data_IF_913470947908
#
_entry.id   IF_913470947908
#
_cell.length_a   1.000
_cell.length_b   1.000
_cell.length_c   1.000
_cell.angle_alpha   90.00
_cell.angle_beta   90.00
_cell.angle_gamma   90.00
#
_symmetry.space_group_name_H-M   'P 1'
#
loop_
_entity.id
_entity.type
_entity.pdbx_description
1 polymer ?
#
# COMPACT_ATOMS: atom_id res chain seq x y z
N UNK A 1 -33.98 -48.16 19.16
CA UNK A 1 -33.09 -47.58 19.77
C UNK A 1 -32.01 -47.31 18.49
N UNK A 2 -32.02 -46.00 17.57
CA UNK A 2 -31.40 -46.28 16.47
C UNK A 2 -31.91 -45.37 15.44
N UNK A 3 -32.54 -43.96 15.44
CA UNK A 3 -32.63 -42.50 14.75
C UNK A 3 -32.29 -41.60 14.86
N UNK A 4 -31.39 -41.51 15.51
CA UNK A 4 -30.79 -39.84 15.54
C UNK A 4 -29.34 -39.28 15.39
N UNK A 5 -28.94 -40.56 14.25
CA UNK A 5 -27.13 -40.23 13.91
C UNK A 5 -26.84 -39.63 12.30
N UNK A 6 -28.09 -39.19 11.28
CA UNK A 6 -28.20 -39.30 10.45
C UNK A 6 -28.11 -37.71 9.53
N UNK A 7 -28.47 -36.77 10.36
CA UNK A 7 -28.68 -35.25 10.31
C UNK A 7 -27.59 -34.11 10.41
N UNK A 8 -26.35 -34.44 10.26
CA UNK A 8 -25.01 -33.55 10.57
C UNK A 8 -23.79 -33.50 9.55
N UNK A 9 -24.35 -33.66 8.17
CA UNK A 9 -23.86 -33.83 6.84
C UNK A 9 -24.02 -33.21 6.16
N UNK A 10 -25.14 -32.02 5.97
CA UNK A 10 -25.67 -31.23 4.91
C UNK A 10 -24.67 -29.86 4.70
N UNK A 11 -23.52 -30.41 4.19
CA UNK A 11 -22.31 -29.12 4.62
C UNK A 11 -23.13 -27.90 3.57
N UNK A 12 -23.08 -27.13 3.97
CA UNK A 12 -23.56 -25.41 3.51
C UNK A 12 -22.87 -25.40 2.92
N UNK A 13 -22.82 -25.62 1.26
CA UNK A 13 -21.99 -25.08 0.36
C UNK A 13 -21.90 -23.68 0.64
N UNK A 14 -20.35 -23.56 0.14
CA UNK A 14 -20.11 -21.99 0.28
C UNK A 14 -20.98 -20.70 -0.57
N UNK A 15 -21.27 -20.33 0.43
CA UNK A 15 -22.55 -19.14 -0.64
C UNK A 15 -21.77 -18.05 -1.10
N UNK A 16 -21.18 -18.53 -2.30
CA UNK A 16 -20.07 -16.75 -3.16
C UNK A 16 -20.98 -15.64 -2.86
N UNK A 17 -20.92 -14.66 -2.16
CA UNK A 17 -21.45 -13.06 -2.50
C UNK A 17 -20.43 -12.83 -3.27
N UNK A 18 -20.97 -12.50 -4.57
CA UNK A 18 -20.28 -11.33 -4.87
C UNK A 18 -20.51 -10.13 -5.34
N UNK A 19 -19.27 -9.45 -5.10
CA UNK A 19 -18.97 -8.49 -4.26
C UNK A 19 -19.01 -7.26 -5.84
N UNK A 20 -19.78 -5.97 -6.75
CA UNK A 20 -19.43 -5.29 -7.28
C UNK A 20 -18.58 -4.85 -7.00
N UNK A 21 -18.50 -3.99 -6.18
CA UNK A 21 -17.29 -2.98 -5.77
C UNK A 21 -15.77 -3.63 -6.15
N UNK A 22 -15.44 -4.67 -6.35
CA UNK A 22 -14.15 -4.80 -7.10
C UNK A 22 -13.82 -4.18 -8.46
N UNK A 23 -15.14 -4.55 -9.10
CA UNK A 23 -15.30 -4.48 -10.76
C UNK A 23 -14.90 -2.55 -10.58
N UNK A 24 -16.24 -2.01 -10.15
CA UNK A 24 -16.21 -0.63 -10.20
C UNK A 24 -14.67 -0.18 -9.78
N UNK A 25 -14.11 -0.59 -8.94
CA UNK A 25 -12.31 -0.33 -8.63
C UNK A 25 -11.85 -0.35 -9.39
N UNK A 26 -11.72 -1.41 -10.38
CA UNK A 26 -10.39 -1.62 -11.64
C UNK A 26 -11.20 -0.85 -12.91
N UNK A 27 -12.18 0.21 -12.68
CA UNK A 27 -12.85 0.89 -13.83
C UNK A 27 -12.88 2.02 -13.15
N UNK A 28 -12.75 2.17 -12.04
CA UNK A 28 -12.08 3.44 -11.71
C UNK A 28 -10.32 3.57 -11.60
N UNK A 29 -9.26 2.60 -11.27
CA UNK A 29 -8.01 2.55 -11.69
C UNK A 29 -7.91 2.73 -13.01
N UNK A 30 -8.82 2.33 -14.07
CA UNK A 30 -8.18 2.38 -15.27
C UNK A 30 -8.46 4.18 -15.95
N UNK A 31 -9.40 4.43 -15.17
CA UNK A 31 -9.51 6.15 -15.85
C UNK A 31 -8.58 6.40 -14.84
N UNK A 32 -8.55 6.53 -14.06
CA UNK A 32 -7.76 7.36 -13.12
C UNK A 32 -5.66 7.18 -13.33
N UNK A 33 -5.62 6.14 -13.94
CA UNK A 33 -4.08 5.77 -13.78
C UNK A 33 -3.93 5.91 -15.83
N UNK A 34 -3.84 4.81 -16.33
CA UNK A 34 -3.83 4.51 -17.72
C UNK A 34 -3.82 5.27 -18.70
N UNK A 35 -5.59 5.62 -18.43
CA UNK A 35 -6.17 6.30 -19.47
C UNK A 35 -5.81 7.87 -19.00
N UNK A 36 -5.68 8.55 -17.89
CA UNK A 36 -5.53 9.36 -17.69
C UNK A 36 -4.08 10.06 -17.87
N UNK A 37 -3.39 9.64 -17.53
CA UNK A 37 -1.70 9.34 -18.14
C UNK A 37 -1.34 9.42 -19.52
N UNK A 38 -1.66 8.49 -20.39
CA UNK A 38 -2.26 8.40 -21.59
C UNK A 38 -2.56 9.63 -22.28
N UNK A 39 -3.68 9.84 -21.68
CA UNK A 39 -4.37 11.32 -22.57
C UNK A 39 -3.16 12.53 -22.37
N UNK A 40 -2.76 12.74 -20.66
CA UNK A 40 -1.80 13.69 -20.83
C UNK A 40 -0.49 13.63 -21.02
N UNK A 41 -0.21 12.59 -21.25
CA UNK A 41 1.23 12.59 -21.64
C UNK A 41 1.54 11.73 -23.37
N UNK A 42 1.20 11.04 -23.64
CA UNK A 42 1.03 10.48 -24.97
C UNK A 42 0.40 11.32 -26.14
N UNK A 43 -1.03 11.44 -25.58
CA UNK A 43 -1.87 12.87 -27.00
C UNK A 43 -2.09 13.88 -26.99
N UNK A 44 -0.78 14.28 -25.55
CA UNK A 44 -0.89 15.83 -25.15
C UNK A 44 -2.16 16.18 -24.72
N UNK A 45 -2.98 15.94 -24.59
CA UNK A 45 -4.45 16.40 -24.45
C UNK A 45 -4.89 16.43 -22.88
N UNK A 46 -4.86 17.45 -22.36
CA UNK A 46 -5.05 18.34 -20.66
C UNK A 46 -6.41 17.79 -20.61
N UNK A 47 -7.20 18.53 -21.26
CA UNK A 47 -8.56 18.55 -21.48
C UNK A 47 -9.28 16.94 -20.58
N UNK A 48 -8.98 16.38 -21.78
CA UNK A 48 -9.19 14.94 -22.12
C UNK A 48 -8.56 13.74 -20.22
N UNK A 49 -7.24 14.12 -20.18
CA UNK A 49 -6.95 14.01 -18.93
C UNK A 49 -7.65 14.43 -17.30
N UNK A 50 -7.97 15.72 -17.44
CA UNK A 50 -8.88 16.20 -16.43
C UNK A 50 -10.30 15.25 -16.15
N UNK A 51 -11.05 14.74 -17.45
CA UNK A 51 -12.05 14.02 -17.68
C UNK A 51 -11.80 13.01 -16.88
N UNK A 52 -10.64 12.51 -17.52
CA UNK A 52 -10.79 10.94 -16.62
C UNK A 52 -10.38 10.85 -15.75
N UNK A 53 -9.29 12.12 -14.84
CA UNK A 53 -9.24 11.84 -13.55
C UNK A 53 -10.64 12.37 -12.53
N UNK A 54 -11.62 12.98 -13.29
CA UNK A 54 -12.68 14.23 -13.16
C UNK A 54 -13.46 12.61 -12.89
N UNK A 55 -13.44 11.44 -13.48
CA UNK A 55 -14.14 10.18 -13.28
C UNK A 55 -13.55 9.17 -12.58
N UNK A 56 -12.65 8.73 -12.44
CA UNK A 56 -11.50 7.61 -12.29
C UNK A 56 -11.37 8.14 -10.69
N UNK A 57 -11.05 9.37 -9.99
CA UNK A 57 -11.20 9.41 -8.69
C UNK A 57 -12.03 9.13 -8.17
N UNK A 58 -13.33 10.09 -8.23
CA UNK A 58 -14.56 9.26 -7.51
C UNK A 58 -15.13 7.85 -7.72
N UNK A 59 -14.91 7.26 -8.68
CA UNK A 59 -15.27 5.95 -8.71
C UNK A 59 -14.42 5.00 -7.86
N UNK A 60 -12.89 5.36 -7.81
CA UNK A 60 -11.98 4.65 -6.98
C UNK A 60 -12.33 4.89 -5.54
N UNK A 61 -12.99 5.89 -4.86
CA UNK A 61 -13.42 6.24 -3.47
C UNK A 61 -14.31 5.93 -3.36
N UNK A 62 -15.64 5.73 -4.25
CA UNK A 62 -16.86 5.26 -4.26
C UNK A 62 -16.78 3.83 -3.95
N UNK A 63 -15.97 3.13 -4.36
CA UNK A 63 -15.80 1.73 -4.73
C UNK A 63 -15.06 0.95 -3.35
N UNK A 64 -14.14 1.82 -2.80
CA UNK A 64 -13.08 1.35 -1.59
C UNK A 64 -14.29 1.36 -0.33
N UNK A 65 -14.46 2.72 -0.21
CA UNK A 65 -15.82 3.04 0.58
C UNK A 65 -16.68 1.94 0.65
N UNK A 66 -17.60 1.52 -0.72
CA UNK A 66 -18.40 0.97 -0.68
C UNK A 66 -17.88 -0.37 -0.06
N UNK A 67 -16.66 -1.07 -0.64
CA UNK A 67 -16.58 -2.17 -0.22
C UNK A 67 -15.91 -2.46 1.12
N UNK A 68 -15.83 -1.11 1.89
CA UNK A 68 -15.09 -1.60 3.29
C UNK A 68 -16.74 -1.64 3.97
N UNK A 69 -17.86 -1.10 3.23
CA UNK A 69 -19.33 -0.63 4.04
C UNK A 69 -19.77 -2.26 4.17
N UNK A 70 -19.69 -2.79 2.71
CA UNK A 70 -20.13 -3.92 2.74
C UNK A 70 -19.36 -5.34 3.41
N UNK A 71 -17.39 -4.94 3.40
CA UNK A 71 -17.31 -6.01 4.68
C UNK A 71 -17.37 -5.71 5.77
N UNK A 72 -17.96 -4.48 6.53
CA UNK A 72 -18.31 -4.11 7.84
C UNK A 72 -19.44 -4.84 8.19
N UNK A 73 -20.60 -4.63 7.28
CA UNK A 73 -22.01 -5.06 7.48
C UNK A 73 -22.30 -6.78 7.38
N UNK A 74 -21.41 -7.75 6.68
CA UNK A 74 -21.23 -8.69 6.91
C UNK A 74 -20.93 -9.56 8.23
N UNK A 75 -21.53 -9.39 9.10
CA UNK A 75 -21.69 -9.93 10.29
C UNK A 75 -21.51 -11.53 10.92
N UNK A 76 -21.64 -12.07 9.21
CA UNK A 76 -21.32 -13.49 9.51
C UNK A 76 -20.34 -14.10 8.53
N UNK A 77 -19.41 -13.11 7.25
CA UNK A 77 -18.64 -14.12 6.74
C UNK A 77 -16.63 -13.62 6.83
N UNK A 78 -16.72 -12.82 7.91
CA UNK A 78 -15.30 -12.92 8.53
C UNK A 78 -14.74 -14.17 9.40
N UNK A 79 -15.18 -15.20 9.62
CA UNK A 79 -15.11 -16.10 10.48
C UNK A 79 -14.74 -18.01 9.65
N UNK A 80 -15.65 -18.02 8.59
CA UNK A 80 -14.97 -19.29 7.83
C UNK A 80 -15.42 -19.36 6.24
N UNK A 81 -13.76 -19.32 5.65
CA UNK A 81 -13.60 -19.10 4.24
C UNK A 81 -12.90 -18.11 3.63
N UNK A 82 -12.31 -17.28 4.61
CA UNK A 82 -11.25 -16.78 4.31
C UNK A 82 -9.73 -17.22 3.66
N UNK A 83 -8.97 -18.06 3.18
CA UNK A 83 -7.91 -18.35 2.66
C UNK A 83 -6.84 -17.74 3.23
N UNK A 84 -6.39 -18.38 4.15
CA UNK A 84 -5.02 -17.55 4.68
C UNK A 84 -3.72 -17.53 4.18
N UNK A 85 -3.89 -17.60 2.56
CA UNK A 85 -3.07 -17.75 1.76
C UNK A 85 -3.25 -15.99 0.63
N UNK A 86 -4.57 -15.98 0.74
CA UNK A 86 -4.58 -14.80 0.35
C UNK A 86 -3.82 -13.20 0.51
N UNK A 87 -3.57 -13.08 1.72
CA UNK A 87 -2.68 -12.22 1.80
C UNK A 87 -1.42 -12.37 1.08
N UNK A 88 -0.91 -13.33 1.28
CA UNK A 88 0.45 -14.18 0.84
C UNK A 88 0.48 -14.11 -1.05
N UNK A 89 -0.51 -14.15 -1.30
CA UNK A 89 -0.41 -14.00 -2.57
C UNK A 89 -0.29 -12.74 -3.20
N UNK A 90 -1.35 -11.98 -2.67
CA UNK A 90 -0.91 -10.73 -3.02
C UNK A 90 0.03 -10.15 -2.81
N UNK A 91 0.88 -10.31 -1.40
CA UNK A 91 2.07 -9.63 -0.92
C UNK A 91 3.06 -10.24 -2.75
N UNK A 92 2.95 -11.13 -3.03
CA UNK A 92 3.82 -12.01 -3.70
C UNK A 92 3.73 -11.21 -5.15
N UNK A 93 2.33 -10.94 -5.29
CA UNK A 93 1.76 -10.16 -7.01
C UNK A 93 2.57 -9.05 -6.78
N UNK A 94 2.18 -7.92 -5.74
CA UNK A 94 2.94 -6.91 -5.51
C UNK A 94 4.52 -6.87 -5.44
N UNK A 95 4.97 -7.98 -4.69
CA UNK A 95 6.48 -8.02 -5.10
C UNK A 95 6.88 -8.08 -6.44
N UNK A 96 6.36 -9.15 -7.21
CA UNK A 96 6.77 -9.07 -8.53
C UNK A 96 6.10 -7.56 -9.57
N UNK A 97 5.42 -6.38 -8.96
CA UNK A 97 5.37 -5.41 -9.94
C UNK A 97 6.58 -4.40 -9.28
N UNK A 98 6.91 -4.51 -7.99
CA UNK A 98 8.33 -3.94 -7.65
C UNK A 98 9.63 -3.96 -7.89
N UNK A 99 9.30 -5.83 -8.81
CA UNK A 99 10.45 -6.45 -8.69
C UNK A 99 10.86 -5.92 -10.37
N UNK A 100 9.11 -5.89 -11.23
CA UNK A 100 9.54 -5.08 -12.42
C UNK A 100 10.00 -3.52 -12.83
N UNK A 101 9.88 -3.02 -11.83
CA UNK A 101 10.47 -1.08 -11.69
C UNK A 101 12.26 -1.59 -11.36
N UNK A 102 12.36 -2.33 -10.62
CA UNK A 102 13.97 -2.66 -10.08
C UNK A 102 14.83 -2.82 -11.17
N UNK A 103 13.85 -4.13 -11.95
CA UNK A 103 14.61 -5.09 -13.35
C UNK A 103 14.59 -3.71 -14.52
N UNK A 104 13.64 -3.11 -14.46
CA UNK A 104 14.03 -1.51 -15.25
C UNK A 104 14.79 -0.23 -14.85
N UNK A 105 15.29 -0.58 -13.84
CA UNK A 105 16.21 0.38 -13.12
C UNK A 105 17.26 0.49 -13.51
N UNK A 106 17.56 -0.85 -13.32
CA UNK A 106 18.86 -1.81 -13.39
C UNK A 106 19.38 -2.21 -15.08
N UNK A 107 17.98 -2.22 -16.22
CA UNK A 107 18.51 -2.43 -17.50
C UNK A 107 18.56 -0.46 -17.72
N UNK A 108 18.26 0.42 -17.64
CA UNK A 108 18.26 1.67 -17.84
C UNK A 108 20.08 2.26 -17.32
N UNK A 109 20.50 1.67 -15.89
CA UNK A 109 21.59 2.15 -15.10
C UNK A 109 22.57 1.05 -15.63
N UNK A 110 22.69 0.08 -15.86
CA UNK A 110 23.58 -0.97 -16.76
C UNK A 110 23.95 -0.51 -18.00
N UNK A 111 22.64 0.06 -18.81
CA UNK A 111 23.07 0.71 -20.14
C UNK A 111 23.41 1.86 -20.66
N UNK A 112 23.84 2.50 -19.12
CA UNK A 112 24.43 3.96 -19.16
C UNK A 112 25.42 3.96 -19.59
N UNK A 113 26.25 5.12 -20.21
CA UNK A 113 27.90 5.48 -20.41
C UNK A 113 28.45 5.81 -18.96
N UNK A 114 27.47 6.65 -18.41
CA UNK A 114 27.70 7.30 -17.07
C UNK A 114 26.13 7.43 -16.27
N UNK A 115 26.48 7.08 -14.76
CA UNK A 115 24.94 7.18 -13.57
C UNK A 115 25.76 7.67 -12.70
N UNK A 116 24.72 8.69 -12.24
CA UNK A 116 23.75 9.08 -12.73
C UNK A 116 24.21 10.00 -14.04
N UNK A 117 22.65 10.45 -14.92
CA UNK A 117 23.44 11.25 -15.64
C UNK A 117 22.95 12.53 -15.39
N UNK A 118 23.38 13.44 -16.50
CA UNK A 118 23.97 14.78 -16.24
C UNK A 118 22.67 15.74 -15.86
N UNK A 119 22.41 16.44 -14.58
CA UNK A 119 21.33 17.17 -14.17
C UNK A 119 21.06 16.45 -13.15
N UNK A 120 21.39 15.32 -12.52
CA UNK A 120 21.33 14.30 -11.49
C UNK A 120 21.52 14.95 -10.17
N UNK A 121 20.77 15.54 -8.88
CA UNK A 121 21.64 16.24 -8.01
C UNK A 121 22.28 15.16 -7.46
N UNK A 122 23.42 15.52 -6.17
CA UNK A 122 23.38 14.62 -5.31
C UNK A 122 22.36 14.69 -4.03
N UNK A 123 22.23 13.35 -4.34
CA UNK A 123 21.49 12.48 -2.93
C UNK A 123 21.49 12.58 -1.61
N UNK A 124 21.70 13.56 -0.52
CA UNK A 124 22.63 13.28 0.69
C UNK A 124 21.56 12.46 1.60
N UNK A 125 22.46 11.38 1.74
CA UNK A 125 22.00 10.02 2.26
C UNK A 125 21.37 10.19 4.22
N UNK A 126 21.82 10.98 3.97
CA UNK A 126 21.00 11.86 6.02
C UNK A 126 19.37 11.48 6.05
N UNK A 127 18.83 11.91 5.23
CA UNK A 127 17.19 11.83 5.16
C UNK A 127 16.45 10.09 4.79
N UNK A 128 17.45 9.54 3.37
CA UNK A 128 17.01 8.34 4.04
C UNK A 128 17.04 7.71 5.09
N UNK A 129 18.16 7.59 5.74
CA UNK A 129 18.28 6.75 7.14
C UNK A 129 17.58 7.33 7.98
N UNK A 130 17.11 8.12 8.01
CA UNK A 130 16.58 9.02 9.03
C UNK A 130 15.28 8.19 8.83
N UNK A 131 15.03 7.99 7.34
CA UNK A 131 13.64 7.55 7.18
C UNK A 131 13.35 6.16 7.34
N UNK A 132 14.36 5.73 6.67
CA UNK A 132 14.90 4.05 7.43
C UNK A 132 14.45 3.29 8.93
N UNK A 133 14.88 4.07 9.57
CA UNK A 133 14.73 4.11 11.33
C UNK A 133 13.53 4.05 11.49
N UNK A 134 12.81 5.73 11.09
CA UNK A 134 11.28 5.33 11.27
C UNK A 134 10.43 4.62 10.99
N UNK A 135 10.83 3.93 9.95
CA UNK A 135 9.64 2.84 9.37
C UNK A 135 10.68 1.67 9.80
N UNK A 136 11.63 1.02 9.78
CA UNK A 136 12.13 -0.12 10.42
C UNK A 136 11.17 0.15 12.06
N UNK A 137 11.48 1.16 12.88
CA UNK A 137 10.87 1.49 14.21
C UNK A 137 9.32 1.14 14.16
N UNK A 138 8.54 1.26 13.32
CA UNK A 138 6.91 1.20 12.99
C UNK A 138 6.80 -0.39 13.03
N UNK A 139 7.75 -0.79 12.13
CA UNK A 139 7.62 -2.17 12.35
C UNK A 139 7.82 -2.90 13.54
N UNK A 140 8.39 -2.63 14.48
CA UNK A 140 8.41 -3.45 15.76
C UNK A 140 7.32 -2.56 16.61
N UNK A 141 7.02 -1.21 16.21
CA UNK A 141 5.64 -0.73 17.26
C UNK A 141 4.20 -1.77 16.49
N UNK A 142 4.39 -1.96 15.66
CA UNK A 142 3.06 -2.89 15.46
C UNK A 142 3.39 -4.37 16.10
N UNK A 143 4.29 -4.79 15.66
CA UNK A 143 4.66 -5.94 17.01
C UNK A 143 4.12 -5.92 18.27
N UNK A 144 4.56 -4.86 18.63
CA UNK A 144 4.00 -4.67 19.93
C UNK A 144 2.42 -4.46 20.24
N UNK A 145 2.07 -3.74 19.22
CA UNK A 145 0.66 -3.57 19.01
C UNK A 145 -0.12 -5.13 19.24
N UNK A 146 0.26 -6.05 17.74
CA UNK A 146 -0.23 -7.35 17.78
C UNK A 146 -0.08 -8.43 19.15
N UNK A 147 1.11 -8.10 19.87
CA UNK A 147 1.27 -8.51 21.50
C UNK A 147 -0.05 -8.31 22.14
N UNK A 148 0.19 -7.34 22.26
CA UNK A 148 -1.19 -6.34 22.87
C UNK A 148 -2.47 -6.62 22.85
N UNK A 149 -2.92 -7.16 21.32
CA UNK A 149 -4.20 -7.39 21.17
C UNK A 149 -3.94 -8.63 21.22
N UNK A 150 -3.14 -9.74 21.51
CA UNK A 150 -3.40 -11.04 21.54
C UNK A 150 -3.36 -11.38 23.44
N UNK A 151 -3.07 -10.56 23.95
CA UNK A 151 -3.47 -10.24 25.81
C UNK A 151 -4.59 -9.57 25.74
N UNK A 152 -5.29 -9.46 25.16
CA UNK A 152 -6.27 -8.85 25.48
C UNK A 152 -6.37 -7.18 26.15
N UNK A 153 -5.35 -6.43 25.96
CA UNK A 153 -4.64 -5.15 26.31
C UNK A 153 -5.33 -4.50 25.24
N UNK A 154 -6.53 -3.72 25.12
CA UNK A 154 -6.81 -3.40 24.63
C UNK A 154 -6.46 -1.75 24.43
N UNK A 155 -5.74 -1.31 25.59
CA UNK A 155 -5.68 0.40 25.75
C UNK A 155 -4.06 0.21 25.09
N UNK A 156 -3.06 -0.91 25.23
CA UNK A 156 -1.88 -0.99 24.64
C UNK A 156 -2.00 -1.32 23.03
N UNK A 157 -3.09 -2.20 22.91
CA UNK A 157 -2.79 -2.38 21.35
C UNK A 157 -3.44 -0.77 20.78
N UNK A 158 -4.32 0.15 21.07
CA UNK A 158 -4.54 1.34 20.78
C UNK A 158 -3.08 2.26 20.42
N UNK A 159 -2.76 2.13 21.71
CA UNK A 159 -1.38 2.98 22.09
C UNK A 159 -0.42 2.72 21.16
N UNK A 160 -0.10 1.41 20.67
CA UNK A 160 1.02 1.13 19.99
C UNK A 160 0.96 0.65 18.69
N UNK A 161 -0.66 1.01 17.76
CA UNK A 161 -0.94 1.32 16.51
C UNK A 161 -0.96 2.68 16.68
N UNK A 162 -0.87 3.44 17.09
CA UNK A 162 -1.23 5.16 16.93
C UNK A 162 0.51 5.63 17.06
N UNK A 163 1.55 4.77 17.87
CA UNK A 163 2.85 4.78 17.45
C UNK A 163 2.86 4.81 16.22
N UNK A 164 2.87 3.53 15.90
CA UNK A 164 3.02 2.98 14.76
C UNK A 164 2.70 3.71 13.04
N UNK A 165 1.58 4.14 13.37
CA UNK A 165 0.79 4.97 12.21
C UNK A 165 1.52 6.65 12.61
N UNK A 166 1.71 6.97 13.75
CA UNK A 166 2.89 8.66 13.67
C UNK A 166 4.00 8.02 12.99
N UNK A 167 5.12 6.92 13.25
CA UNK A 167 6.06 6.88 12.73
C UNK A 167 5.90 6.38 11.16
N UNK A 168 4.95 5.92 10.80
CA UNK A 168 4.48 5.77 9.00
C UNK A 168 4.43 7.21 8.46
N UNK A 169 3.43 7.80 9.74
CA UNK A 169 3.29 9.43 8.09
C UNK A 169 4.53 10.03 8.94
N UNK A 170 5.07 10.26 9.41
CA UNK A 170 6.48 10.91 9.99
C UNK A 170 7.42 10.34 8.60
N UNK A 171 7.45 9.01 8.02
CA UNK A 171 8.16 8.87 7.24
C UNK A 171 7.46 9.55 5.74
N UNK A 172 5.97 8.75 5.96
CA UNK A 172 5.67 9.85 4.46
C UNK A 172 5.38 11.48 4.59
N UNK A 173 5.27 11.83 5.52
CA UNK A 173 6.37 13.45 5.71
C UNK A 173 7.22 14.14 4.88
N UNK A 174 8.54 12.87 5.47
CA UNK A 174 9.76 13.29 5.47
C UNK A 174 10.28 13.10 3.39
N UNK A 175 9.66 12.13 3.00
CA UNK A 175 9.36 12.02 1.33
C UNK A 175 9.18 12.65 0.62
N UNK A 176 7.73 13.60 1.15
CA UNK A 176 7.01 14.47 0.82
C UNK A 176 7.94 15.48 0.56
N UNK A 177 8.65 15.90 1.42
CA UNK A 177 9.77 16.93 2.24
C UNK A 177 11.11 16.75 1.33
N UNK A 178 11.62 15.99 1.20
CA UNK A 178 12.44 15.72 0.29
C UNK A 178 12.13 15.88 -1.31
N UNK A 179 10.66 15.16 -1.58
CA UNK A 179 10.64 15.60 -3.27
C UNK A 179 10.41 17.04 -3.13
N UNK A 180 10.01 17.54 -2.34
CA UNK A 180 9.45 19.20 -2.35
C UNK A 180 10.84 19.80 -2.64
N UNK A 181 11.71 19.51 -1.80
CA UNK A 181 13.43 19.64 -2.44
C UNK A 181 13.56 19.55 -3.83
N UNK A 182 14.07 18.29 -4.16
CA UNK A 182 14.12 17.85 -5.65
C UNK A 182 13.57 18.86 -6.35
N UNK A 183 12.32 19.02 -6.33
CA UNK A 183 11.26 20.08 -7.32
C UNK A 183 12.16 21.32 -7.51
N UNK A 184 12.07 21.62 -6.19
CA UNK A 184 13.00 23.48 -6.23
C UNK A 184 14.19 23.27 -7.04
N UNK A 185 14.93 22.06 -6.96
CA UNK A 185 16.35 21.91 -7.50
C UNK A 185 15.87 21.63 -9.50
N UNK A 186 15.05 21.12 -9.46
CA UNK A 186 14.73 21.48 -11.01
C UNK A 186 14.95 19.67 -11.20
N UNK A 187 14.96 18.96 -10.26
CA UNK A 187 14.84 17.40 -10.54
C UNK A 187 13.70 17.18 -10.48
N UNK A 188 12.79 17.11 -11.86
CA UNK A 188 11.74 16.63 -11.73
C UNK A 188 11.49 15.13 -12.82
N UNK A 189 10.02 14.61 -12.19
CA UNK A 189 10.07 13.53 -13.12
C UNK A 189 10.80 13.20 -14.58
N UNK A 190 10.93 14.21 -14.95
CA UNK A 190 10.72 14.41 -16.94
C UNK A 190 12.35 15.02 -16.88
N UNK A 191 12.99 15.26 -15.96
CA UNK A 191 14.53 15.80 -16.08
C UNK A 191 15.27 14.61 -16.75
N UNK A 192 15.64 13.38 -16.19
CA UNK A 192 16.49 12.56 -17.03
C UNK A 192 15.60 11.05 -16.67
N UNK A 193 16.90 9.98 -17.31
CA UNK A 193 15.85 8.46 -16.77
C UNK A 193 16.36 8.46 -15.63
N UNK A 194 17.09 8.93 -14.75
CA UNK A 194 16.97 8.50 -13.31
C UNK A 194 16.46 9.35 -12.74
N UNK A 195 15.52 10.12 -12.92
CA UNK A 195 15.15 10.62 -12.26
C UNK A 195 13.27 10.48 -12.47
N UNK A 196 13.45 10.10 -13.60
CA UNK A 196 12.00 8.80 -13.97
C UNK A 196 12.02 7.90 -12.99
N UNK A 197 12.75 7.10 -13.56
CA UNK A 197 13.23 6.05 -12.43
C UNK A 197 12.60 6.01 -10.65
N UNK A 198 13.95 7.26 -10.53
CA UNK A 198 14.03 7.00 -8.96
C UNK A 198 12.32 7.60 -8.32
N UNK A 199 11.51 8.72 -8.77
CA UNK A 199 10.17 8.97 -8.78
C UNK A 199 9.35 7.47 -9.16
N UNK A 200 9.76 7.22 -10.07
CA UNK A 200 8.67 5.43 -10.16
C UNK A 200 8.58 4.85 -8.80
N UNK A 201 9.96 4.90 -8.29
CA UNK A 201 9.93 3.20 -7.85
C UNK A 201 9.77 4.05 -6.55
N UNK A 202 10.32 5.13 -5.72
CA UNK A 202 9.93 5.83 -4.50
C UNK A 202 8.07 5.89 -4.41
N UNK A 203 7.62 6.90 -5.53
CA UNK A 203 6.13 6.94 -5.66
C UNK A 203 5.13 5.55 -5.53
N UNK A 204 6.00 5.02 -6.05
CA UNK A 204 5.08 3.68 -6.32
C UNK A 204 5.28 3.17 -4.70
N UNK A 205 6.45 3.28 -4.30
CA UNK A 205 6.44 3.05 -2.44
C UNK A 205 5.48 3.36 -1.47
N UNK A 206 6.02 4.90 -2.21
CA UNK A 206 4.66 5.60 -1.05
C UNK A 206 3.31 5.65 -1.20
N UNK A 207 2.96 5.22 -2.39
CA UNK A 207 1.24 4.71 -2.36
C UNK A 207 0.98 3.84 -1.59
N UNK A 208 1.85 2.48 -1.64
CA UNK A 208 1.61 1.57 -0.76
C UNK A 208 1.91 1.67 1.09
N UNK A 209 2.71 2.77 1.08
CA UNK A 209 2.49 3.19 2.33
C UNK A 209 1.04 3.96 3.21
N UNK A 210 0.41 4.79 1.98
CA UNK A 210 -0.10 5.36 2.37
C UNK A 210 -1.73 4.32 1.96
N UNK A 211 -1.87 3.32 1.30
CA UNK A 211 -2.53 2.28 1.52
C UNK A 211 -2.63 1.58 2.64
N UNK A 212 -1.25 1.07 3.83
CA UNK A 212 -0.68 0.52 4.86
C UNK A 212 -1.35 1.37 5.99
N UNK A 213 -1.61 2.64 6.06
CA UNK A 213 -2.02 3.84 6.93
C UNK A 213 -3.12 3.38 6.84
N UNK A 214 -4.19 3.47 5.74
CA UNK A 214 -4.95 3.30 5.57
C UNK A 214 -5.73 2.16 6.41
N UNK A 215 -5.10 1.01 5.99
CA UNK A 215 -5.71 -0.26 6.69
C UNK A 215 -5.85 -0.20 8.08
N UNK A 216 -4.38 0.79 8.80
CA UNK A 216 -4.06 0.71 9.90
C UNK A 216 -5.03 2.11 10.55
N UNK A 217 -5.88 2.84 10.01
CA UNK A 217 -6.77 3.85 9.92
C UNK A 217 -8.31 3.01 10.31
N UNK A 218 -8.55 2.25 9.37
CA UNK A 218 -9.48 1.29 9.18
C UNK A 218 -9.79 0.18 10.34
N UNK A 219 -8.28 0.15 11.37
CA UNK A 219 -8.14 -0.85 12.46
C UNK A 219 -8.81 0.11 13.52
N UNK A 220 -7.85 1.47 13.28
CA UNK A 220 -7.76 2.47 15.04
C UNK A 220 -9.05 2.83 15.07
N UNK A 221 -10.08 3.37 14.11
CA UNK A 221 -11.61 3.85 14.36
C UNK A 221 -12.45 3.27 14.82
N UNK A 222 -12.47 1.64 14.66
CA UNK A 222 -13.24 0.67 15.41
C UNK A 222 -12.64 0.29 16.54
N UNK A 223 -11.36 0.51 16.69
CA UNK A 223 -10.59 0.05 17.99
C UNK A 223 -11.09 1.33 18.84
N UNK A 224 -11.38 2.25 18.54
CA UNK A 224 -11.96 3.35 19.82
C UNK A 224 -13.21 2.85 20.33
N UNK A 225 -14.41 2.26 19.47
CA UNK A 225 -15.32 1.63 20.65
C UNK A 225 -15.34 0.17 20.64
N UNK A 226 -14.29 -0.54 20.84
CA UNK A 226 -14.04 -1.73 21.26
C UNK A 226 -13.42 -2.68 20.47
N UNK A 227 -13.86 -2.78 18.93
CA UNK A 227 -14.19 -3.67 18.27
C UNK A 227 -12.48 -3.70 17.32
N UNK A 228 -12.24 -4.99 17.36
CA UNK A 228 -11.18 -5.31 17.10
C UNK A 228 -10.87 -6.53 16.06
N UNK A 229 -11.73 -6.68 14.86
CA UNK A 229 -10.87 -7.91 13.81
C UNK A 229 -9.66 -8.11 14.27
N UNK A 230 -9.24 -9.31 15.17
CA UNK A 230 -7.85 -9.75 15.17
C UNK A 230 -7.20 -10.25 13.37
N UNK A 231 -8.08 -10.92 12.85
CA UNK A 231 -7.20 -11.38 11.69
C UNK A 231 -7.32 -10.45 10.62
N UNK A 232 -8.04 -9.31 10.13
CA UNK A 232 -7.61 -8.07 9.60
C UNK A 232 -6.17 -7.38 10.34
N UNK A 233 -6.00 -7.32 11.48
CA UNK A 233 -4.97 -6.18 12.12
C UNK A 233 -3.68 -7.22 11.59
N UNK A 234 -3.73 -8.48 11.88
CA UNK A 234 -3.09 -9.35 11.62
C UNK A 234 -2.51 -8.96 9.84
N UNK A 235 -3.56 -9.39 9.66
CA UNK A 235 -3.41 -9.02 7.70
C UNK A 235 -2.91 -7.58 7.17
N UNK A 236 -3.09 -6.74 7.74
CA UNK A 236 -2.75 -4.99 8.19
C UNK A 236 -1.01 -5.36 8.24
N UNK A 237 -0.66 -5.91 9.42
CA UNK A 237 0.75 -5.81 10.04
C UNK A 237 1.72 -7.03 9.35
N UNK A 238 0.89 -7.79 8.12
CA UNK A 238 2.39 -8.55 6.93
C UNK A 238 2.09 -7.90 5.95
N UNK A 239 1.00 -6.72 5.34
CA UNK A 239 1.09 -5.78 4.45
C UNK A 239 2.52 -5.44 4.76
N UNK A 240 1.93 -4.40 6.02
CA UNK A 240 3.10 -3.52 6.52
C UNK A 240 4.93 -3.81 6.75
N UNK A 241 5.06 -5.38 6.79
CA UNK A 241 5.90 -5.59 6.80
C UNK A 241 6.75 -5.88 5.49
N UNK A 242 5.68 -6.43 4.89
CA UNK A 242 6.31 -6.08 3.28
C UNK A 242 6.96 -4.39 2.68
N UNK A 243 5.53 -3.66 2.96
CA UNK A 243 6.44 -2.91 2.30
C UNK A 243 7.68 -1.94 3.19
N UNK A 244 7.98 -2.26 4.45
CA UNK A 244 9.20 -1.76 5.11
C UNK A 244 10.47 -2.74 4.39
N UNK A 245 10.35 -4.03 4.23
CA UNK A 245 11.44 -4.87 3.40
C UNK A 245 11.59 -4.36 1.63
N UNK A 246 10.34 -3.56 1.21
CA UNK A 246 10.13 -3.28 0.03
C UNK A 246 11.01 -2.07 0.08
N UNK A 247 11.52 -1.33 1.10
CA UNK A 247 11.63 0.22 1.43
C UNK A 247 13.34 0.15 1.03
N UNK A 248 14.01 -1.06 1.92
CA UNK A 248 15.13 -1.53 2.29
C UNK A 248 16.06 -1.68 0.81
N UNK A 249 15.02 -2.23 0.21
CA UNK A 249 15.22 -2.53 -1.47
C UNK A 249 15.39 -1.15 -2.49
N UNK A 250 14.46 -0.34 -2.00
CA UNK A 250 14.04 0.95 -2.66
C UNK A 250 15.52 1.82 -2.21
N UNK A 251 16.09 2.01 -0.98
CA UNK A 251 16.98 2.55 -0.63
C UNK A 251 18.23 2.37 -1.16
N UNK A 252 18.47 1.20 -0.72
CA UNK A 252 19.69 0.62 -1.17
C UNK A 252 20.18 0.58 -2.74
N UNK A 253 19.06 0.68 -3.53
CA UNK A 253 19.13 0.78 -4.86
C UNK A 253 19.05 2.21 -5.11
N UNK A 254 18.20 3.52 -4.89
CA UNK A 254 18.14 4.46 -5.23
C UNK A 254 19.31 5.21 -4.55
N UNK A 255 19.61 5.14 -3.45
CA UNK A 255 20.40 6.22 -2.80
C UNK A 255 21.66 5.71 -2.72
N UNK A 256 22.34 4.47 -2.18
CA UNK A 256 23.59 3.78 -2.21
C UNK A 256 23.86 2.76 -3.36
N UNK A 257 23.41 3.09 -4.45
CA UNK A 257 23.88 2.50 -5.91
C UNK A 257 23.70 2.65 -6.82
#
# INVERSE_FOLDING_TARGET
>A
MGEHTEARAAGHAPVWHTSVWPLILSVGILFLVPLAFSAHFVYKNSMLSYIFLGIGAPLTIISVAGWIKEGMADEHGYGEGHSVWAMPIFIVSEALLFFGFFAAYWVLRLSASAWPPAGSPEMPLLMPVIMTVALLSSSVTIHFAEERMDRDDHSGFVRWLAITMLLGGAFLGMSVYEWAGLFREGFVPSTNVHSTAFFSVTGFHVSHVIVGLGMFLCVLLPAFSGKVSKPFVRAASIYWHFVDIVWLFVVSQMYFW
#
